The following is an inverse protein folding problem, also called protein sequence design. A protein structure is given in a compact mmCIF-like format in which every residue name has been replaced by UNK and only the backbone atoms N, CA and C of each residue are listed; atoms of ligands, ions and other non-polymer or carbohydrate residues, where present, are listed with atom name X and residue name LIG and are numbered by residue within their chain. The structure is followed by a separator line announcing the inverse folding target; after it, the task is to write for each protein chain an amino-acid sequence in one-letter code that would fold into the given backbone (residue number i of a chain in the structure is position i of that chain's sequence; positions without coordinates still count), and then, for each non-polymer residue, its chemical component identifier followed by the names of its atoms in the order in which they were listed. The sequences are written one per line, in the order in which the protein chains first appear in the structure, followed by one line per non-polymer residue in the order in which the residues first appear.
data_IF_290767292753
#
_entry.id   IF_290767292753
#
_cell.length_a   1.000
_cell.length_b   1.000
_cell.length_c   1.000
_cell.angle_alpha   90.00
_cell.angle_beta   90.00
_cell.angle_gamma   90.00
#
_symmetry.space_group_name_H-M   'P 1'
#
loop_
_entity.id
_entity.type
_entity.pdbx_description
1 polymer ?
#
# COMPACT_ATOMS: atom_id res chain seq x y z
N UNK A 1 22.10 -1.54 -15.71
CA UNK A 1 21.55 -2.90 -16.06
C UNK A 1 20.49 -3.39 -14.72
N UNK A 2 19.58 -2.59 -14.36
CA UNK A 2 18.89 -2.84 -13.40
C UNK A 2 17.67 -2.76 -13.50
N UNK A 3 16.79 -3.92 -14.66
CA UNK A 3 15.69 -4.57 -15.53
C UNK A 3 15.54 -5.74 -15.09
N UNK A 4 15.31 -6.28 -13.84
CA UNK A 4 14.75 -7.36 -13.51
C UNK A 4 14.37 -7.59 -11.75
N UNK A 5 13.52 -6.76 -11.52
CA UNK A 5 12.49 -7.00 -9.41
C UNK A 5 11.14 -6.83 -10.59
N UNK A 6 10.98 -7.15 -11.16
CA UNK A 6 9.36 -7.70 -11.54
C UNK A 6 8.74 -9.15 -10.42
N UNK A 7 8.12 -8.62 -9.31
CA UNK A 7 8.06 -9.60 -8.36
C UNK A 7 7.64 -10.76 -8.78
N UNK A 8 7.73 -11.68 -8.12
CA UNK A 8 7.00 -13.11 -9.02
C UNK A 8 5.62 -13.19 -9.11
N UNK A 9 4.59 -12.48 -7.97
CA UNK A 9 3.68 -12.57 -8.03
C UNK A 9 2.53 -10.92 -8.86
N UNK A 10 3.32 -10.23 -9.36
CA UNK A 10 2.84 -9.89 -10.91
C UNK A 10 3.41 -10.31 -12.18
N UNK A 11 4.16 -11.55 -12.15
CA UNK A 11 3.65 -12.14 -13.48
C UNK A 11 2.99 -13.34 -13.34
N UNK A 12 2.11 -13.81 -12.24
CA UNK A 12 0.86 -14.81 -11.97
C UNK A 12 -0.21 -14.11 -12.38
N UNK A 13 -0.06 -12.55 -12.09
CA UNK A 13 -1.40 -11.64 -12.44
C UNK A 13 -1.70 -11.71 -13.82
N UNK A 14 -0.41 -11.60 -14.30
CA UNK A 14 -0.36 -11.20 -16.04
C UNK A 14 -0.92 -12.54 -16.76
N UNK A 15 -0.90 -13.94 -16.28
CA UNK A 15 -0.93 -14.61 -16.93
C UNK A 15 -2.35 -15.85 -16.62
N UNK A 16 -3.11 -15.55 -15.55
CA UNK A 16 -4.63 -15.29 -15.27
C UNK A 16 -5.99 -14.16 -15.48
N UNK A 17 -5.25 -13.35 -16.42
CA UNK A 17 -6.15 -12.92 -17.52
C UNK A 17 -6.87 -13.32 -18.17
N UNK A 18 -6.46 -14.69 -18.96
CA UNK A 18 -7.43 -15.55 -19.96
C UNK A 18 -8.07 -16.42 -19.46
N UNK A 19 -9.19 -15.99 -18.36
CA UNK A 19 -10.52 -16.56 -18.58
C UNK A 19 -11.40 -15.52 -18.02
N UNK A 20 -12.48 -15.38 -18.17
CA UNK A 20 -13.68 -14.84 -18.28
C UNK A 20 -14.32 -15.74 -16.95
N UNK A 21 -13.57 -15.16 -15.89
CA UNK A 21 -14.27 -15.58 -14.52
C UNK A 21 -14.43 -13.96 -13.65
N UNK A 22 -16.02 -13.95 -13.50
CA UNK A 22 -16.72 -13.82 -12.24
C UNK A 22 -15.75 -13.46 -10.95
N UNK A 23 -16.10 -12.01 -11.03
CA UNK A 23 -15.06 -11.04 -9.75
C UNK A 23 -14.63 -12.00 -8.49
N UNK A 24 -14.78 -12.68 -8.36
CA UNK A 24 -14.41 -13.74 -7.20
C UNK A 24 -12.61 -14.01 -7.51
N UNK A 25 -12.22 -14.64 -8.41
CA UNK A 25 -10.78 -14.67 -8.92
C UNK A 25 -9.91 -13.27 -8.16
N UNK A 26 -10.64 -12.42 -8.79
CA UNK A 26 -9.55 -10.89 -8.88
C UNK A 26 -9.99 -10.31 -6.89
N UNK A 27 -10.95 -10.62 -6.24
CA UNK A 27 -10.72 -10.49 -4.87
C UNK A 27 -9.57 -11.40 -3.94
N UNK A 28 -10.00 -12.67 -4.76
CA UNK A 28 -8.98 -13.89 -4.17
C UNK A 28 -7.24 -13.67 -4.33
N UNK A 29 -6.79 -12.73 -5.78
CA UNK A 29 -5.28 -12.39 -5.69
C UNK A 29 -5.36 -11.41 -4.98
N UNK A 30 -6.22 -10.25 -4.57
CA UNK A 30 -5.83 -9.32 -4.19
C UNK A 30 -5.65 -9.64 -2.57
N UNK A 31 -6.21 -10.72 -1.69
CA UNK A 31 -6.21 -11.12 -0.34
C UNK A 31 -5.07 -11.77 -0.28
N UNK A 32 -4.44 -12.69 -1.43
CA UNK A 32 -3.64 -13.27 -1.60
C UNK A 32 -2.25 -12.70 -1.28
N UNK A 33 -2.27 -11.24 -2.54
CA UNK A 33 -1.14 -10.42 -2.05
C UNK A 33 -0.80 -9.74 -0.98
N UNK A 34 -2.40 -9.29 -0.29
CA UNK A 34 -2.27 -8.80 1.40
C UNK A 34 -1.70 -9.58 2.30
N UNK A 35 -1.90 -11.00 2.36
CA UNK A 35 -1.67 -12.18 2.88
C UNK A 35 -0.17 -12.43 2.79
N UNK A 36 0.22 -12.28 1.15
CA UNK A 36 2.06 -13.09 0.88
C UNK A 36 2.91 -11.74 1.63
N UNK A 37 2.31 -10.45 1.40
CA UNK A 37 3.15 -9.38 2.02
C UNK A 37 3.16 -9.21 3.35
N UNK A 38 2.57 -9.92 4.32
CA UNK A 38 2.50 -10.09 5.69
C UNK A 38 3.23 -11.33 5.83
N UNK A 39 3.77 -12.07 5.24
CA UNK A 39 4.54 -13.20 5.09
C UNK A 39 3.22 -14.64 5.55
N UNK A 40 2.56 -14.68 5.16
CA UNK A 40 1.68 -15.43 5.45
C UNK A 40 1.24 -16.10 3.56
N UNK A 41 2.11 -17.84 3.60
CA UNK A 41 1.49 -18.29 3.20
C UNK A 41 0.02 -19.02 1.93
N UNK A 42 -0.61 -18.05 0.88
CA UNK A 42 -1.93 -18.37 0.98
C UNK A 42 -1.79 -19.23 -0.30
N UNK A 43 -2.95 -19.80 -0.20
CA UNK A 43 -3.56 -21.13 -1.30
C UNK A 43 -4.96 -20.80 -1.72
N UNK A 44 -4.65 -20.90 -2.86
CA UNK A 44 -6.14 -21.05 -3.31
C UNK A 44 -6.52 -22.29 -4.09
N UNK A 45 -7.65 -22.78 -3.54
CA UNK A 45 -7.76 -24.53 -4.17
C UNK A 45 -9.34 -24.61 -4.55
N UNK A 46 -9.59 -25.42 -5.14
CA UNK A 46 -10.96 -26.12 -5.20
C UNK A 46 -11.39 -26.71 -4.28
N UNK A 47 -12.94 -26.12 -3.58
CA UNK A 47 -13.26 -26.76 -1.96
C UNK A 47 -14.31 -27.95 -1.68
N UNK A 48 -14.15 -28.16 -3.36
CA UNK A 48 -15.08 -29.23 -3.43
C UNK A 48 -14.14 -30.72 -3.61
N UNK A 49 -12.82 -30.77 -3.33
CA UNK A 49 -11.42 -30.98 -3.26
C UNK A 49 -11.91 -32.06 -2.10
N UNK A 50 -12.19 -33.13 -1.73
CA UNK A 50 -11.81 -34.21 -0.50
C UNK A 50 -10.37 -34.29 -0.02
N UNK A 51 -10.91 -34.27 1.31
CA UNK A 51 -9.21 -34.33 2.24
C UNK A 51 -8.60 -32.17 1.70
N UNK A 52 -8.97 -31.32 1.03
CA UNK A 52 -8.40 -30.26 1.06
C UNK A 52 -7.62 -29.34 1.90
N UNK A 53 -8.34 -29.60 2.94
CA UNK A 53 -7.66 -28.86 3.83
C UNK A 53 -6.61 -29.62 4.86
N UNK A 54 -6.80 -31.24 4.60
CA UNK A 54 -5.09 -31.22 5.54
C UNK A 54 -4.61 -31.53 4.36
N UNK A 55 -4.91 -31.76 2.94
CA UNK A 55 -3.76 -31.71 1.81
C UNK A 55 -2.85 -30.31 2.27
N UNK A 56 -3.60 -29.39 2.51
CA UNK A 56 -2.80 -28.04 2.57
C UNK A 56 -1.92 -27.81 3.87
N UNK A 57 -2.27 -28.81 5.46
CA UNK A 57 -1.61 -28.61 6.58
C UNK A 57 -0.52 -29.43 6.35
N UNK A 58 -0.64 -30.52 4.93
CA UNK A 58 0.61 -31.69 5.32
C UNK A 58 1.64 -30.69 4.12
N UNK A 59 1.15 -29.63 3.10
CA UNK A 59 2.11 -28.91 2.69
C UNK A 59 2.08 -29.94 1.47
N UNK A 60 1.09 -30.60 0.97
CA UNK A 60 0.80 -31.31 -0.09
C UNK A 60 0.34 -30.39 -1.32
N UNK A 61 1.28 -30.55 -2.58
CA UNK A 61 0.52 -29.52 -3.31
C UNK A 61 -0.50 -29.61 -4.09
N UNK A 62 -1.66 -28.50 -3.62
CA UNK A 62 -3.21 -28.65 -4.30
C UNK A 62 -3.40 -27.22 -4.41
N UNK A 63 -4.16 -26.95 -5.60
CA UNK A 63 -4.60 -25.92 -6.06
C UNK A 63 -3.16 -25.07 -6.35
N UNK A 64 -3.48 -23.32 -6.31
CA UNK A 64 -2.40 -22.85 -6.60
C UNK A 64 -1.98 -22.05 -5.15
N UNK A 65 -0.59 -22.21 -4.85
CA UNK A 65 0.33 -21.74 -3.62
C UNK A 65 0.87 -20.47 -4.00
N UNK A 66 0.69 -19.31 -3.27
CA UNK A 66 1.37 -18.11 -3.23
C UNK A 66 2.75 -18.07 -2.32
N UNK A 67 3.69 -18.15 -1.94
CA UNK A 67 4.53 -17.84 -1.46
C UNK A 67 4.85 -16.43 -0.46
N UNK A 68 4.61 -16.67 0.81
CA UNK A 68 4.89 -15.38 1.41
C UNK A 68 6.10 -14.67 0.72
N UNK A 69 6.19 -13.48 1.10
CA UNK A 69 7.61 -12.58 1.14
C UNK A 69 8.71 -13.09 2.12
N UNK A 70 10.04 -13.26 1.13
CA UNK A 70 11.27 -13.81 2.15
C UNK A 70 11.54 -12.49 3.07
N UNK A 71 11.32 -11.53 3.14
CA UNK A 71 11.13 -10.60 3.88
C UNK A 71 10.30 -9.25 4.33
N UNK A 72 9.29 -10.03 5.09
CA UNK A 72 7.60 -9.85 5.38
C UNK A 72 7.40 -8.15 5.03
N UNK A 73 6.84 -7.50 5.20
CA UNK A 73 6.41 -6.28 6.13
C UNK A 73 6.26 -6.27 7.64
N UNK A 74 7.07 -5.84 8.37
CA UNK A 74 7.34 -5.42 9.73
C UNK A 74 5.30 -5.38 9.79
N UNK A 75 5.53 -5.96 11.28
CA UNK A 75 3.99 -6.39 12.00
C UNK A 75 3.32 -5.27 12.38
N UNK A 76 4.13 -3.82 12.90
CA UNK A 76 4.12 -3.08 12.86
C UNK A 76 3.20 -1.90 11.69
N UNK A 77 3.56 -2.51 10.36
CA UNK A 77 2.51 -1.77 9.78
C UNK A 77 1.35 -2.52 9.10
N UNK A 78 1.18 -3.61 9.24
CA UNK A 78 0.19 -4.38 8.70
C UNK A 78 -1.36 -4.29 9.12
N UNK A 79 -1.54 -3.45 10.26
CA UNK A 79 -2.88 -2.95 10.37
C UNK A 79 -3.49 -1.96 9.16
N UNK A 80 -2.55 -1.25 8.86
CA UNK A 80 -3.08 -0.58 7.52
C UNK A 80 -3.56 -0.90 6.58
N UNK A 81 -3.27 -2.50 6.13
CA UNK A 81 -3.86 -2.51 5.25
C UNK A 81 -5.72 -2.86 5.22
N UNK A 82 -5.93 -2.72 6.74
CA UNK A 82 -7.42 -3.27 7.42
C UNK A 82 -8.02 -1.55 7.36
N UNK A 83 -7.22 -0.36 7.15
CA UNK A 83 -8.12 0.63 7.95
C UNK A 83 -8.48 1.08 6.86
N UNK A 84 -9.41 1.80 6.54
CA UNK A 84 -10.02 2.29 5.59
C UNK A 84 -9.81 3.83 5.67
N UNK A 85 -9.48 4.60 3.84
CA UNK A 85 -8.67 5.64 4.19
C UNK A 85 -10.16 7.03 4.91
N UNK A 86 -9.43 7.67 5.22
CA UNK A 86 -10.26 8.91 5.57
C UNK A 86 -10.32 9.84 4.93
N UNK A 87 -9.20 10.08 4.07
CA UNK A 87 -9.01 10.80 2.73
C UNK A 87 -8.26 10.49 1.78
N UNK A 88 -7.72 11.56 0.95
CA UNK A 88 -6.67 11.18 0.06
C UNK A 88 -5.96 12.67 -0.25
N UNK A 89 -4.66 12.23 -0.58
CA UNK A 89 -3.90 13.42 -1.28
C UNK A 89 -3.28 12.62 -2.71
N UNK A 90 -2.90 13.71 -3.53
CA UNK A 90 -2.67 13.81 -4.21
C UNK A 90 -1.26 14.33 -4.82
N UNK A 91 -0.02 13.60 -4.96
CA UNK A 91 1.53 13.63 -5.13
C UNK A 91 1.99 14.12 -6.26
N UNK A 92 2.92 14.56 -6.62
CA UNK A 92 3.62 15.02 -8.14
C UNK A 92 4.74 13.60 -8.55
N UNK A 93 5.23 14.22 -8.93
CA UNK A 93 5.95 13.08 -9.91
C UNK A 93 6.61 12.53 -9.18
N UNK A 94 7.62 13.43 -8.52
CA UNK A 94 9.12 13.38 -7.59
C UNK A 94 9.01 12.87 -6.77
N UNK A 95 7.73 13.18 -5.78
CA UNK A 95 6.98 12.27 -4.17
C UNK A 95 6.48 10.96 -4.78
N UNK A 96 5.76 10.38 -6.20
CA UNK A 96 5.20 9.17 -6.39
C UNK A 96 6.57 8.56 -6.52
N UNK A 97 8.10 9.26 -7.43
CA UNK A 97 9.16 7.86 -7.46
C UNK A 97 9.82 7.71 -6.07
N UNK A 98 9.69 8.64 -5.47
CA UNK A 98 10.07 8.71 -4.05
C UNK A 98 9.93 7.76 -3.32
N UNK A 99 8.19 7.66 -3.26
CA UNK A 99 8.17 6.83 -2.59
C UNK A 99 7.83 4.99 -3.35
N UNK A 100 7.88 4.93 -3.98
CA UNK A 100 7.69 3.40 -5.07
C UNK A 100 9.37 3.34 -5.30
N UNK A 101 10.11 3.98 -5.94
CA UNK A 101 11.78 3.16 -5.67
C UNK A 101 12.76 3.51 -4.72
N UNK A 102 12.24 4.56 -4.24
CA UNK A 102 13.14 4.43 -2.43
C UNK A 102 12.42 4.38 -1.29
N UNK A 103 11.06 3.82 -1.43
CA UNK A 103 10.37 3.79 -0.11
C UNK A 103 10.69 4.89 1.07
N UNK A 104 10.54 6.21 0.39
CA UNK A 104 11.00 7.24 1.11
C UNK A 104 9.68 7.23 2.07
N UNK A 105 9.97 8.53 2.66
CA UNK A 105 8.68 9.63 3.80
C UNK A 105 8.46 10.31 2.40
N UNK A 106 6.95 10.70 2.57
CA UNK A 106 6.42 12.29 1.59
C UNK A 106 6.47 13.18 2.64
N UNK A 107 6.94 14.13 1.82
CA UNK A 107 7.49 15.43 2.57
C UNK A 107 5.85 16.36 1.66
N UNK A 108 5.61 17.76 2.64
CA UNK A 108 5.17 18.53 2.13
C UNK A 108 4.85 18.87 0.50
N UNK A 109 6.35 19.25 0.67
CA UNK A 109 6.63 19.98 -1.26
C UNK A 109 6.03 18.93 -2.14
N UNK A 110 5.74 17.27 -1.78
CA UNK A 110 5.63 16.71 -2.70
C UNK A 110 4.03 16.82 -3.12
N UNK A 111 3.01 17.32 -2.17
CA UNK A 111 1.73 17.39 -1.97
C UNK A 111 1.06 18.57 -2.72
N UNK A 112 -0.20 18.11 -3.79
CA UNK A 112 -0.93 18.59 -4.69
C UNK A 112 -1.98 18.82 -4.56
N UNK A 113 -2.93 18.32 -4.03
CA UNK A 113 -4.30 18.55 -3.18
C UNK A 113 -4.19 17.66 -1.93
N UNK A 114 -5.49 17.98 -1.35
CA UNK A 114 -5.45 17.24 -0.25
C UNK A 114 -7.53 16.84 -0.44
N UNK A 115 -7.80 16.56 -0.11
CA UNK A 115 -9.56 15.56 -0.27
C UNK A 115 -9.54 14.50 0.84
N UNK A 116 -11.31 15.17 1.04
CA UNK A 116 -11.98 14.98 2.72
C UNK A 116 -11.81 15.94 3.50
N UNK A 117 -12.02 15.24 5.54
CA UNK A 117 -11.14 15.79 6.22
C UNK A 117 -11.59 14.37 7.47
N UNK A 118 -9.91 15.08 7.51
CA UNK A 118 -9.06 13.89 8.97
C UNK A 118 -8.42 14.72 9.37
N UNK A 119 -8.25 13.65 10.61
CA UNK A 119 -7.09 14.36 11.59
C UNK A 119 -5.51 13.54 11.21
N UNK A 120 -4.77 14.10 12.32
CA UNK A 120 -3.75 13.27 12.25
C UNK A 120 -4.09 11.86 13.07
N UNK A 121 -3.29 11.21 12.47
CA UNK A 121 -3.19 9.81 12.74
C UNK A 121 -4.04 8.52 12.46
N UNK A 122 -4.91 9.50 11.43
CA UNK A 122 -5.82 8.47 10.23
C UNK A 122 -5.08 8.18 9.25
N UNK A 123 -5.44 7.11 8.73
CA UNK A 123 -4.85 6.65 7.33
C UNK A 123 -5.87 7.24 6.52
N UNK A 124 -4.50 7.34 5.36
CA UNK A 124 -4.92 8.18 4.08
C UNK A 124 -4.64 7.83 2.76
N UNK A 125 -5.30 7.91 1.59
CA UNK A 125 -4.54 7.49 0.68
C UNK A 125 -4.00 8.44 -0.01
N UNK A 126 -2.98 7.71 -0.72
CA UNK A 126 -1.51 8.69 -1.51
C UNK A 126 -1.95 8.42 -3.05
N UNK A 127 -2.11 9.38 -4.02
CA UNK A 127 -2.89 8.93 -5.31
C UNK A 127 -1.55 9.74 -6.26
N UNK A 128 -1.42 8.99 -6.94
CA UNK A 128 -0.50 10.09 -8.48
C UNK A 128 -1.39 11.03 -9.18
N UNK A 129 -0.31 11.91 -9.76
CA UNK A 129 -1.61 12.30 -10.51
C UNK A 129 -2.07 12.01 -11.53
N UNK A 130 -2.28 10.76 -12.28
CA UNK A 130 -3.25 10.04 -12.88
C UNK A 130 -4.76 9.58 -11.65
N UNK A 131 -4.48 9.54 -10.59
CA UNK A 131 -5.78 9.08 -9.95
C UNK A 131 -5.16 7.94 -9.33
N UNK A 132 -4.22 7.34 -9.49
CA UNK A 132 -3.61 5.44 -8.97
C UNK A 132 -3.24 5.80 -7.68
N UNK A 133 -4.10 4.90 -7.06
CA UNK A 133 -3.48 4.93 -5.42
C UNK A 133 -2.46 4.23 -5.62
N UNK A 134 -1.40 4.68 -4.91
CA UNK A 134 -0.04 4.14 -4.92
C UNK A 134 0.41 3.36 -3.58
N UNK A 135 -0.37 4.28 -2.54
CA UNK A 135 0.01 4.25 -0.64
C UNK A 135 -0.90 4.57 -0.20
N UNK A 136 -1.11 3.84 1.10
CA UNK A 136 -1.50 4.20 2.47
C UNK A 136 -0.97 4.52 3.12
N UNK A 137 -1.37 5.75 3.97
CA UNK A 137 -0.07 5.82 4.87
C UNK A 137 -1.04 6.68 6.39
N UNK A 138 -0.20 6.79 7.93
CA UNK A 138 -0.84 7.29 8.68
C UNK A 138 -0.05 8.40 8.17
N UNK A 139 -1.43 9.83 8.00
CA UNK A 139 -1.24 11.09 8.13
C UNK A 139 -0.71 11.82 9.34
N UNK A 140 0.08 13.06 9.38
CA UNK A 140 0.91 13.05 10.41
C UNK A 140 0.49 14.56 10.98
N UNK A 141 -0.32 15.02 10.08
CA UNK A 141 -1.40 16.47 10.05
C UNK A 141 -2.53 16.13 9.70
N UNK A 142 -3.27 17.17 10.06
CA UNK A 142 -4.85 17.22 10.27
C UNK A 142 -4.86 17.37 8.50
N UNK A 143 -6.06 17.60 7.57
CA UNK A 143 -6.34 18.32 6.23
C UNK A 143 -6.10 19.19 6.31
N UNK A 144 -6.40 20.02 6.60
CA UNK A 144 -6.51 21.49 6.72
C UNK A 144 -5.01 22.13 6.76
N UNK A 145 -4.47 21.66 8.33
CA UNK A 145 -2.97 21.70 8.12
C UNK A 145 -2.25 21.45 6.68
N UNK A 146 -2.15 20.11 6.07
CA UNK A 146 -2.06 19.67 5.03
C UNK A 146 -2.26 20.61 3.82
N UNK A 147 -3.05 21.40 3.56
CA UNK A 147 -3.58 22.02 2.28
C UNK A 147 -2.96 23.41 2.88
N UNK A 148 -2.51 23.31 3.96
CA UNK A 148 -1.67 24.86 4.30
C UNK A 148 -0.41 24.72 3.97
N UNK A 149 0.43 23.37 4.30
CA UNK A 149 1.86 23.43 4.08
C UNK A 149 2.43 22.39 2.86
N UNK A 150 1.17 22.39 1.99
CA UNK A 150 1.12 21.65 0.59
C UNK A 150 1.94 22.75 -0.22
N UNK A 151 2.98 21.32 -0.93
CA UNK A 151 4.18 22.59 -1.79
C UNK A 151 5.08 23.30 -1.10
N UNK A 152 4.90 23.21 -0.14
CA UNK A 152 6.05 24.14 0.91
C UNK A 152 6.99 23.21 1.44
N UNK A 153 8.32 24.30 1.55
CA UNK A 153 9.49 22.68 2.59
C UNK A 153 8.63 22.34 4.02
N UNK A 154 9.78 21.67 4.09
CA UNK A 154 9.53 20.97 5.85
C UNK A 154 9.96 22.46 6.57
N UNK A 155 11.23 23.28 6.61
CA UNK A 155 11.13 24.17 7.44
C UNK A 155 10.42 25.41 7.49
N UNK A 156 9.40 25.61 6.84
CA UNK A 156 8.25 26.21 7.09
C UNK A 156 7.10 25.75 7.27
N UNK A 157 7.09 24.89 7.94
CA UNK A 157 5.75 24.02 8.25
C UNK A 157 5.62 25.03 9.58
N UNK A 158 6.19 24.95 10.87
CA UNK A 158 6.45 26.30 12.08
C UNK A 158 6.05 27.25 11.78
N UNK A 159 6.22 28.00 10.94
CA UNK A 159 5.72 29.33 10.06
C UNK A 159 4.58 29.29 9.83
N UNK A 160 4.47 28.32 9.49
CA UNK A 160 2.50 28.41 8.42
C UNK A 160 1.56 27.74 9.28
N UNK A 161 1.94 27.08 10.38
CA UNK A 161 0.92 26.24 11.27
C UNK A 161 1.25 26.91 12.66
N UNK A 162 2.37 27.69 12.99
CA UNK A 162 2.68 27.43 14.51
C UNK A 162 2.23 26.51 15.37
N UNK A 163 3.09 25.47 14.93
CA UNK A 163 3.46 24.11 15.30
C UNK A 163 4.07 22.90 14.53
N UNK A 164 4.80 22.09 14.68
CA UNK A 164 5.89 21.60 13.98
C UNK A 164 5.16 19.62 14.28
N UNK A 165 4.82 18.92 13.68
CA UNK A 165 5.03 17.17 14.13
C UNK A 165 5.89 16.15 13.11
N UNK A 166 7.09 17.55 12.86
CA UNK A 166 8.45 17.25 12.31
C UNK A 166 7.96 17.41 10.59
N UNK A 167 9.20 16.93 9.63
CA UNK A 167 9.31 17.25 8.44
C UNK A 167 8.20 16.60 7.78
N UNK A 168 7.97 15.47 7.86
CA UNK A 168 7.06 14.88 6.80
C UNK A 168 5.66 14.68 6.93
N UNK A 169 4.96 14.91 5.80
CA UNK A 169 3.41 14.45 5.79
C UNK A 169 2.97 13.20 6.62
N UNK A 170 3.52 11.54 5.45
CA UNK A 170 3.80 10.82 6.03
C UNK A 170 4.75 10.35 6.52
N UNK A 171 4.94 9.31 7.33
CA UNK A 171 6.46 8.56 7.29
C UNK A 171 6.51 7.14 6.72
N UNK A 172 7.61 6.80 6.19
CA UNK A 172 7.70 5.86 5.45
C UNK A 172 7.51 4.49 5.98
N UNK A 173 7.37 4.61 7.88
CA UNK A 173 7.37 3.30 8.82
C UNK A 173 5.59 3.79 9.09
N UNK A 174 4.64 4.69 8.58
CA UNK A 174 3.76 4.59 8.43
C UNK A 174 3.27 4.49 7.26
N UNK A 175 3.54 3.93 6.37
CA UNK A 175 3.32 3.89 4.86
C UNK A 175 3.43 2.35 4.65
N UNK A 176 2.31 1.85 3.54
CA UNK A 176 2.43 0.54 2.68
C UNK A 176 2.58 1.22 1.42
N UNK A 177 3.10 1.04 0.38
CA UNK A 177 3.27 1.32 -0.78
C UNK A 177 2.65 -0.07 -1.53
N UNK A 178 1.92 0.22 -2.72
CA UNK A 178 1.15 -0.77 -3.45
C UNK A 178 2.53 -1.96 -4.22
#
# INVERSE_FOLDING_TARGET
MFTALMTHCERLLATAFQASETGGMSTKLQAADVACRAGIDTIIAAGSKPGVIGDVMEGISVGTLFHAQATPLENRKRWIFGAPPAGEITVDEGATAAILERGSSLLPKGIKSVTGNFSRGEVIRICNLEGRDIAHGVSRYNSDALRRIAGHHSQEIDAILGYEYGPVAVHRDDMITR
#
